data_IF_453072084304
#
_entry.id   IF_453072084304
#
_cell.length_a   1.000
_cell.length_b   1.000
_cell.length_c   1.000
_cell.angle_alpha   90.00
_cell.angle_beta   90.00
_cell.angle_gamma   90.00
#
_symmetry.space_group_name_H-M   'P 1'
#
loop_
_entity.id
_entity.type
_entity.pdbx_description
1 polymer ?
#
# COMPACT_ATOMS: atom_id res chain seq x y z
N UNK A 1 -28.09 27.40 24.30
CA UNK A 1 -27.54 27.89 24.65
C UNK A 1 -26.22 27.54 23.65
N UNK A 2 -25.69 28.31 22.59
CA UNK A 2 -24.83 27.97 21.14
C UNK A 2 -23.71 28.87 21.25
N UNK A 3 -22.38 28.16 21.43
CA UNK A 3 -21.40 29.07 21.24
C UNK A 3 -20.49 27.44 20.31
N UNK A 4 -20.32 28.00 19.19
CA UNK A 4 -19.06 27.59 18.68
C UNK A 4 -18.69 28.61 17.37
N UNK A 5 -16.96 28.39 17.72
CA UNK A 5 -16.27 28.84 16.93
C UNK A 5 -14.87 28.30 16.82
N UNK A 6 -14.41 27.36 16.04
CA UNK A 6 -12.58 27.63 15.17
C UNK A 6 -12.77 27.45 13.97
N UNK A 7 -12.28 28.64 13.57
CA UNK A 7 -12.34 29.12 12.17
C UNK A 7 -10.59 28.34 11.95
N UNK A 8 -9.80 27.52 10.89
CA UNK A 8 -9.01 27.43 10.74
C UNK A 8 -9.52 27.38 9.13
N UNK A 9 -8.74 28.80 8.88
CA UNK A 9 -7.92 29.43 7.75
C UNK A 9 -7.32 28.56 6.84
N UNK A 10 -8.23 27.31 5.80
CA UNK A 10 -7.37 26.88 5.04
C UNK A 10 -6.89 27.93 3.78
N UNK A 11 -5.66 27.45 4.02
CA UNK A 11 -4.40 28.17 3.12
C UNK A 11 -4.47 27.59 1.86
N UNK A 12 -5.17 27.78 0.60
CA UNK A 12 -5.16 26.89 -0.75
C UNK A 12 -3.64 26.28 -0.84
N UNK A 13 -3.24 25.36 -1.40
CA UNK A 13 -1.62 25.11 -1.63
C UNK A 13 -0.73 24.45 -0.64
N UNK A 14 -0.88 23.29 0.06
CA UNK A 14 -0.11 22.61 0.46
C UNK A 14 -0.20 21.43 1.77
N UNK A 15 -1.18 20.28 1.11
CA UNK A 15 -0.96 19.25 2.34
C UNK A 15 0.69 19.25 2.49
N UNK A 16 0.99 19.22 3.49
CA UNK A 16 2.34 19.12 4.25
C UNK A 16 3.23 18.38 3.41
N UNK A 17 4.13 18.51 2.61
CA UNK A 17 4.76 17.51 1.75
C UNK A 17 4.95 16.18 2.44
N UNK A 18 4.02 15.05 1.89
CA UNK A 18 3.80 13.61 2.47
C UNK A 18 4.73 13.11 2.78
N UNK A 19 5.86 13.27 2.03
CA UNK A 19 7.08 12.95 2.19
C UNK A 19 8.10 13.52 2.82
N UNK A 20 7.91 14.77 3.57
CA UNK A 20 8.39 15.35 4.44
C UNK A 20 8.62 14.63 6.21
N UNK A 21 7.12 14.47 6.64
CA UNK A 21 7.61 13.27 7.89
C UNK A 21 8.52 11.61 7.86
N UNK A 22 8.97 11.91 6.52
CA UNK A 22 9.85 10.68 6.97
C UNK A 22 11.72 11.21 6.51
N UNK A 23 11.96 10.75 7.65
CA UNK A 23 13.63 11.57 7.50
C UNK A 23 14.29 10.98 6.90
N UNK A 24 14.85 9.44 6.49
CA UNK A 24 15.33 8.46 5.19
C UNK A 24 14.74 8.84 3.93
N UNK A 25 15.54 9.12 3.09
CA UNK A 25 15.49 8.70 1.83
C UNK A 25 14.95 7.53 0.93
N UNK A 26 15.51 6.44 1.34
CA UNK A 26 14.68 5.17 0.95
C UNK A 26 13.24 4.76 1.60
N UNK A 27 13.05 5.40 2.67
CA UNK A 27 11.90 5.49 3.30
C UNK A 27 10.46 6.80 1.90
N UNK A 28 11.02 7.91 1.75
CA UNK A 28 10.53 8.70 0.86
C UNK A 28 10.04 7.88 -0.71
N UNK A 29 11.75 7.37 -1.15
CA UNK A 29 11.30 6.61 -2.11
C UNK A 29 10.15 5.63 -2.59
N UNK A 30 10.22 4.90 -1.06
CA UNK A 30 9.56 3.66 -1.15
C UNK A 30 7.97 4.37 -0.81
N UNK A 31 7.86 5.13 -0.20
CA UNK A 31 6.52 5.69 -0.12
C UNK A 31 6.21 6.40 -1.76
N UNK A 32 6.78 7.21 -2.41
CA UNK A 32 6.67 7.37 -3.50
C UNK A 32 6.16 6.60 -4.58
N UNK A 33 6.91 5.49 -4.44
CA UNK A 33 6.60 4.16 -5.22
C UNK A 33 5.30 3.82 -5.31
N UNK A 34 4.55 3.63 -4.04
CA UNK A 34 3.59 3.00 -3.69
C UNK A 34 2.02 4.62 -3.77
N UNK A 35 2.37 5.57 -3.87
CA UNK A 35 1.57 6.52 -4.34
C UNK A 35 1.51 6.88 -5.41
N UNK A 36 2.49 6.33 -6.22
CA UNK A 36 2.81 6.21 -7.87
C UNK A 36 2.02 5.29 -8.51
N UNK A 37 1.91 3.61 -7.53
CA UNK A 37 1.28 2.42 -8.45
C UNK A 37 0.00 3.18 -7.91
N UNK A 38 -0.66 3.53 -6.48
CA UNK A 38 -2.27 3.72 -6.55
C UNK A 38 -2.65 5.05 -7.44
N UNK A 39 -1.70 5.75 -7.62
CA UNK A 39 -2.74 6.96 -9.00
C UNK A 39 -2.28 6.06 -10.57
N UNK A 40 -1.72 5.34 -10.43
CA UNK A 40 -1.63 4.52 -11.76
C UNK A 40 -2.86 2.94 -11.78
N UNK A 41 -3.18 2.51 -10.43
CA UNK A 41 -4.18 2.13 -10.45
C UNK A 41 -5.45 2.73 -10.71
N UNK A 42 -5.33 4.02 -10.24
CA UNK A 42 -6.67 4.63 -10.12
C UNK A 42 -6.78 5.12 -12.16
N UNK A 43 -5.70 5.56 -13.07
CA UNK A 43 -5.93 5.56 -14.55
C UNK A 43 -6.41 4.47 -15.09
N UNK A 44 -5.62 3.40 -14.85
CA UNK A 44 -5.99 2.49 -15.76
C UNK A 44 -6.15 1.09 -15.00
N UNK A 45 -6.73 1.00 -14.04
CA UNK A 45 -7.38 0.03 -13.51
C UNK A 45 -6.26 -0.98 -13.50
N UNK A 46 -6.96 -2.67 -13.63
CA UNK A 46 -6.58 -4.27 -14.02
C UNK A 46 -5.02 -3.88 -14.71
N UNK A 47 -5.22 -3.24 -15.79
CA UNK A 47 -4.36 -3.04 -17.23
C UNK A 47 -3.00 -2.40 -16.41
N UNK A 48 -3.18 -1.68 -15.27
CA UNK A 48 -1.82 -1.38 -14.59
C UNK A 48 -0.96 -2.20 -13.94
N UNK A 49 -1.67 -3.38 -13.53
CA UNK A 49 -0.96 -4.78 -13.16
C UNK A 49 0.36 -5.39 -13.68
N UNK A 50 -0.07 -5.47 -15.21
CA UNK A 50 1.08 -5.61 -16.34
C UNK A 50 2.08 -5.09 -16.28
N UNK A 51 2.24 -3.80 -15.79
CA UNK A 51 3.65 -3.10 -15.20
C UNK A 51 4.49 -3.24 -13.96
N UNK A 52 3.34 -3.72 -13.34
CA UNK A 52 3.60 -3.73 -11.84
C UNK A 52 4.44 -5.23 -11.97
N UNK A 53 4.19 -6.34 -12.65
CA UNK A 53 5.01 -7.45 -12.93
C UNK A 53 6.27 -7.57 -13.95
N UNK A 54 6.36 -6.31 -14.44
CA UNK A 54 7.57 -6.29 -15.52
C UNK A 54 8.72 -6.35 -14.32
N UNK A 55 9.85 -7.33 -14.47
CA UNK A 55 10.42 -7.37 -14.02
C UNK A 55 11.95 -6.48 -14.45
N UNK A 56 12.51 -5.89 -13.42
CA UNK A 56 14.06 -4.73 -14.21
C UNK A 56 12.66 -3.60 -14.35
N UNK A 57 11.65 -3.43 -14.19
CA UNK A 57 11.11 -2.16 -14.30
C UNK A 57 11.16 -1.21 -12.76
N UNK A 58 11.08 -0.22 -12.58
CA UNK A 58 10.60 0.79 -11.23
C UNK A 58 9.58 0.07 -10.16
N UNK A 59 8.55 -0.82 -10.47
CA UNK A 59 7.65 -1.41 -9.69
C UNK A 59 8.38 -2.90 -9.75
N UNK A 60 9.50 -3.25 -9.78
CA UNK A 60 9.75 -5.11 -9.67
C UNK A 60 11.28 -4.79 -10.19
N UNK A 61 11.77 -4.05 -8.96
CA UNK A 61 13.58 -4.29 -9.43
C UNK A 61 13.69 -4.13 -7.91
N UNK A 62 15.05 -4.92 -7.45
CA UNK A 62 15.85 -4.75 -5.93
C UNK A 62 15.19 -5.32 -4.97
N UNK A 63 15.07 -4.98 -4.01
CA UNK A 63 14.27 -5.55 -2.36
C UNK A 63 13.09 -5.24 -2.60
N UNK A 64 12.19 -4.68 -3.22
CA UNK A 64 10.70 -4.12 -3.46
C UNK A 64 10.17 -4.34 -4.20
N UNK A 65 8.87 -4.90 -4.30
CA UNK A 65 7.77 -5.47 -5.36
C UNK A 65 6.00 -4.86 -4.47
N UNK A 66 5.70 -4.50 -5.47
CA UNK A 66 3.89 -4.34 -5.19
C UNK A 66 3.34 -6.03 -5.28
N UNK A 67 2.49 -5.96 -3.90
CA UNK A 67 1.06 -6.59 -4.24
C UNK A 67 0.05 -5.63 -3.87
N UNK A 68 -1.32 -6.41 -4.39
CA UNK A 68 -2.66 -5.17 -4.18
C UNK A 68 -3.50 -7.01 -3.88
N UNK A 69 -4.29 -6.01 -2.84
CA UNK A 69 -5.65 -6.91 -2.04
C UNK A 69 -6.75 -6.06 -2.70
N UNK A 70 -8.00 -6.81 -2.40
CA UNK A 70 -9.30 -6.28 -2.52
C UNK A 70 -9.45 -6.09 -0.30
N UNK A 71 -10.63 -5.31 -0.58
CA UNK A 71 -11.04 -4.89 1.32
C UNK A 71 -11.43 -6.74 1.64
N UNK A 72 -11.80 -7.35 1.18
CA UNK A 72 -12.06 -8.33 1.58
C UNK A 72 -11.05 -9.88 1.55
N UNK A 73 -9.80 -9.23 0.99
CA UNK A 73 -8.70 -9.94 1.31
C UNK A 73 -8.06 -11.03 0.04
N UNK A 74 -9.07 -10.52 -1.09
CA UNK A 74 -8.66 -11.47 -2.67
C UNK A 74 -7.45 -10.78 -3.12
N UNK A 75 -6.99 -11.95 -3.55
CA UNK A 75 -5.73 -11.02 -4.14
C UNK A 75 -5.70 -10.88 -5.71
N UNK A 76 -5.51 -9.52 -5.81
CA UNK A 76 -5.59 -9.08 -7.18
C UNK A 76 -4.42 -9.29 -7.85
N UNK A 77 -3.08 -9.00 -7.11
CA UNK A 77 -1.32 -9.63 -8.01
C UNK A 77 -0.90 -9.41 -7.04
N UNK A 78 -0.03 -10.50 -6.75
CA UNK A 78 1.69 -10.61 -6.38
C UNK A 78 2.43 -11.60 -7.13
N UNK A 79 3.82 -10.36 -7.50
CA UNK A 79 4.55 -11.00 -8.45
C UNK A 79 5.30 -12.43 -7.79
N UNK A 80 5.45 -12.93 -6.62
CA UNK A 80 6.18 -13.54 -6.01
C UNK A 80 4.93 -15.13 -6.16
N UNK A 81 4.03 -14.80 -5.94
CA UNK A 81 3.01 -15.78 -5.62
C UNK A 81 2.18 -15.65 -6.62
N UNK A 82 2.26 -16.15 -7.69
CA UNK A 82 1.43 -15.67 -8.74
C UNK A 82 -0.17 -17.07 -8.24
N UNK A 83 0.47 -18.34 -7.81
CA UNK A 83 -0.47 -18.87 -7.80
C UNK A 83 -1.69 -18.67 -6.30
N UNK A 84 -1.88 -16.99 -5.88
CA UNK A 84 -2.47 -16.49 -4.91
C UNK A 84 -3.50 -15.65 -5.57
N UNK A 85 -3.34 -15.18 -7.19
CA UNK A 85 -4.43 -14.22 -7.65
C UNK A 85 -5.48 -14.98 -7.78
N UNK A 86 -6.88 -14.27 -7.36
CA UNK A 86 -8.49 -15.06 -7.16
C UNK A 86 -8.28 -15.89 -5.83
N UNK A 87 -7.56 -15.36 -5.09
CA UNK A 87 -8.12 -16.43 -4.01
C UNK A 87 -7.73 -15.65 -2.46
N UNK A 88 -9.50 -15.28 -1.87
CA UNK A 88 -9.03 -14.79 -0.65
C UNK A 88 -8.05 -15.39 0.10
N UNK A 89 -7.04 -14.14 0.69
CA UNK A 89 -5.86 -14.62 1.37
C UNK A 89 -5.97 -14.27 3.03
N UNK A 90 -7.29 -13.90 3.35
CA UNK A 90 -7.76 -13.09 4.92
C UNK A 90 -7.18 -14.46 6.09
N UNK A 91 -7.44 -15.20 5.51
CA UNK A 91 -6.93 -16.43 6.46
C UNK A 91 -4.86 -16.57 6.64
N UNK A 92 -4.38 -15.90 5.68
CA UNK A 92 -2.89 -15.86 5.75
C UNK A 92 -2.47 -15.40 7.05
N UNK A 93 -1.77 -15.86 7.96
CA UNK A 93 -0.93 -16.15 8.96
C UNK A 93 0.61 -15.71 8.93
N UNK A 94 1.30 -14.52 9.54
CA UNK A 94 2.73 -14.85 9.68
C UNK A 94 3.14 -16.18 10.46
N UNK A 95 4.76 -15.92 10.75
CA UNK A 95 4.87 -17.06 11.63
C UNK A 95 4.84 -16.91 13.43
N UNK A 96 4.24 -15.91 13.54
CA UNK A 96 3.69 -15.80 14.63
C UNK A 96 2.27 -15.71 14.70
N UNK A 97 1.56 -16.11 13.74
CA UNK A 97 -0.11 -15.97 13.77
C UNK A 97 -0.88 -14.64 13.22
N UNK A 98 0.31 -13.55 12.74
CA UNK A 98 -0.26 -11.80 12.95
C UNK A 98 -1.36 -12.42 11.46
N UNK A 99 -2.35 -12.02 11.51
CA UNK A 99 -3.37 -11.76 10.13
C UNK A 99 -2.50 -11.07 9.18
N UNK A 100 -1.87 -10.85 8.26
CA UNK A 100 -1.29 -9.89 7.86
C UNK A 100 -2.18 -9.20 6.82
N UNK A 101 -2.27 -10.06 6.04
CA UNK A 101 -3.81 -9.72 4.56
C UNK A 101 -4.88 -8.93 5.38
N UNK A 102 -5.55 -8.99 6.67
CA UNK A 102 -6.48 -8.64 6.61
C UNK A 102 -5.92 -7.39 7.64
N UNK A 103 -4.51 -6.88 8.11
CA UNK A 103 -4.50 -5.83 8.23
C UNK A 103 -4.00 -4.97 7.14
N UNK A 104 -3.51 -5.40 6.46
CA UNK A 104 -3.28 -4.34 4.93
C UNK A 104 -4.53 -4.16 4.47
N UNK A 105 -5.60 -4.78 4.17
CA UNK A 105 -6.81 -4.80 3.76
C UNK A 105 -7.77 -4.32 4.55
N UNK A 106 -7.58 -4.06 5.79
CA UNK A 106 -7.95 -2.53 7.21
C UNK A 106 -7.11 -1.94 6.83
N UNK A 107 -6.49 -1.47 6.13
CA UNK A 107 -5.66 0.18 6.04
C UNK A 107 -6.51 0.72 4.71
N UNK A 108 -6.75 -0.01 3.73
CA UNK A 108 -7.66 0.31 2.43
C UNK A 108 -8.61 0.59 2.64
N UNK A 109 -9.37 0.06 4.15
CA UNK A 109 -10.93 0.55 4.49
C UNK A 109 -11.22 1.61 5.27
N UNK A 110 -10.34 2.34 5.88
CA UNK A 110 -10.06 3.44 6.59
C UNK A 110 -10.77 4.79 5.06
N UNK A 111 -11.08 6.07 5.59
CA UNK A 111 -11.10 7.45 4.64
C UNK A 111 -10.11 7.57 4.17
N UNK A 112 -10.17 7.95 2.81
CA UNK A 112 -9.17 8.37 2.08
C UNK A 112 -7.62 8.48 2.17
N UNK A 113 -7.90 10.11 2.96
CA UNK A 113 -7.22 10.80 3.77
C UNK A 113 -6.63 10.04 5.26
N UNK A 114 -6.90 8.88 5.42
CA UNK A 114 -6.19 8.20 6.28
C UNK A 114 -5.58 6.45 5.34
N UNK A 115 -5.93 6.16 4.29
CA UNK A 115 -5.85 5.20 3.82
C UNK A 115 -4.42 4.99 3.63
N UNK A 116 -3.58 5.25 4.50
CA UNK A 116 -1.71 4.71 4.34
C UNK A 116 -1.55 4.68 5.60
N UNK A 117 -0.76 3.40 5.82
CA UNK A 117 -0.22 2.81 6.92
C UNK A 117 0.80 1.97 6.75
N UNK A 118 1.60 1.48 7.71
CA UNK A 118 2.98 0.69 7.45
C UNK A 118 2.30 -0.71 8.49
N UNK A 119 2.15 -1.89 7.45
CA UNK A 119 2.09 -2.87 8.04
C UNK A 119 3.22 -3.68 7.99
N UNK A 120 3.88 -3.80 9.11
CA UNK A 120 5.08 -4.77 9.62
C UNK A 120 4.54 -6.43 10.04
N UNK A 121 5.16 -7.47 9.36
CA UNK A 121 5.21 -8.68 9.57
C UNK A 121 6.07 -9.50 9.00
N UNK A 122 6.47 -10.79 9.94
CA UNK A 122 7.67 -11.76 9.29
C UNK A 122 6.88 -12.49 7.80
N UNK A 123 8.11 -12.41 7.40
CA UNK A 123 7.82 -13.48 6.06
C UNK A 123 8.84 -14.20 6.14
N UNK A 124 9.05 -15.79 5.17
CA UNK A 124 9.82 -16.78 4.89
C UNK A 124 11.00 -16.05 3.99
N UNK A 125 11.95 -15.78 4.26
CA UNK A 125 13.31 -15.51 3.62
C UNK A 125 14.04 -16.64 2.85
N UNK A 126 13.82 -16.86 1.53
CA UNK A 126 14.19 -17.69 0.61
C UNK A 126 15.60 -18.15 1.26
N UNK A 127 16.11 -19.34 1.45
CA UNK A 127 17.47 -19.70 1.85
C UNK A 127 17.33 -20.08 0.30
N UNK A 128 18.88 -19.82 -0.13
CA UNK A 128 18.98 -19.68 -1.46
C UNK A 128 20.58 -20.72 -1.23
#
# INVERSE_FOLDING_TARGET
MWQGLILVRSIPGSAPDKLSGYAYEDTRRLVALVEQAAALMEQKGEDAVREFGRKGSKWFSGPYYLFIYEPDGTCVFHPLQPDWIGKNMSELRDMNGKPMVRLVAQVGKTPENDASDWVFYLWPTKRN
#
